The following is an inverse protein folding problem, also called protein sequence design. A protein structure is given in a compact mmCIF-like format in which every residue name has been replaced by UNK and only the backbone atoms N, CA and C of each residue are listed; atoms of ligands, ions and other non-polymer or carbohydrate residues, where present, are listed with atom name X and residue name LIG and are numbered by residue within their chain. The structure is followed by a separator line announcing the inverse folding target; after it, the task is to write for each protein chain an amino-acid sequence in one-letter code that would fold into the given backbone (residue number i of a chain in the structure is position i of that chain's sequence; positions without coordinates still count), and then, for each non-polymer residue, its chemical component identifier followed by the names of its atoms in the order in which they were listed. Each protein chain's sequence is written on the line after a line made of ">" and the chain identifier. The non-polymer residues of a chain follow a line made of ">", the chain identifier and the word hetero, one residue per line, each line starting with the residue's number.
data_IF_798047188662
#
_entry.id   IF_798047188662
#
_cell.length_a   1.000
_cell.length_b   1.000
_cell.length_c   1.000
_cell.angle_alpha   90.00
_cell.angle_beta   90.00
_cell.angle_gamma   90.00
#
_symmetry.space_group_name_H-M   'P 1'
#
loop_
_entity.id
_entity.type
_entity.pdbx_description
1 polymer ?
#
# COMPACT_ATOMS: atom_id res chain seq x y z
N UNK A 1 11.79 -4.52 -10.08
CA UNK A 1 11.79 -3.58 -9.43
C UNK A 1 10.47 -3.02 -10.62
N UNK A 2 9.19 -3.07 -10.35
CA UNK A 2 7.96 -3.24 -11.34
C UNK A 2 7.56 -1.56 -11.64
N UNK A 3 8.22 -1.15 -12.84
CA UNK A 3 8.04 0.22 -13.83
C UNK A 3 6.42 0.23 -13.80
N UNK A 4 5.88 0.45 -12.69
CA UNK A 4 4.40 0.87 -13.47
C UNK A 4 3.23 -0.40 -13.55
N UNK A 5 2.13 -0.15 -12.37
CA UNK A 5 1.53 -1.26 -12.57
C UNK A 5 0.29 -1.24 -13.77
N UNK A 6 0.28 -0.15 -14.68
CA UNK A 6 -0.70 -0.01 -15.99
C UNK A 6 -0.18 -0.98 -17.07
N UNK A 7 1.36 -1.76 -16.78
CA UNK A 7 1.67 -2.52 -18.04
C UNK A 7 1.41 -3.84 -17.84
N UNK A 8 0.82 -4.14 -18.54
CA UNK A 8 0.35 -5.39 -18.88
C UNK A 8 1.38 -6.95 -18.44
N UNK A 9 2.62 -6.81 -18.29
CA UNK A 9 3.51 -8.25 -18.07
C UNK A 9 3.52 -8.02 -16.73
N UNK A 10 3.43 -6.27 -16.14
CA UNK A 10 3.80 -6.26 -14.64
C UNK A 10 2.12 -6.79 -14.07
N UNK A 11 1.05 -6.48 -14.43
CA UNK A 11 -0.17 -7.50 -14.27
C UNK A 11 -0.27 -9.02 -14.26
N UNK A 12 0.01 -9.42 -15.14
CA UNK A 12 0.41 -10.78 -15.57
C UNK A 12 1.15 -11.51 -14.16
N UNK A 13 2.59 -10.85 -13.97
CA UNK A 13 3.40 -11.00 -12.78
C UNK A 13 2.74 -10.99 -11.19
N UNK A 14 1.91 -9.83 -11.30
CA UNK A 14 1.42 -9.57 -10.33
C UNK A 14 0.09 -10.78 -10.29
N UNK A 15 -0.85 -11.24 -10.73
CA UNK A 15 -1.72 -12.05 -10.80
C UNK A 15 -1.12 -13.43 -10.85
N UNK A 16 0.14 -13.58 -10.91
CA UNK A 16 0.78 -15.37 -10.85
C UNK A 16 0.95 -15.20 -9.41
N UNK A 17 1.83 -14.24 -8.92
CA UNK A 17 2.06 -14.29 -7.08
C UNK A 17 1.17 -14.29 -6.39
N UNK A 18 -0.32 -13.43 -6.97
CA UNK A 18 -1.25 -12.97 -6.04
C UNK A 18 -2.04 -14.53 -6.06
N UNK A 19 -2.04 -15.57 -6.96
CA UNK A 19 -2.62 -16.75 -7.17
C UNK A 19 -1.76 -17.94 -6.57
N UNK A 20 -0.08 -17.92 -6.79
CA UNK A 20 0.42 -18.82 -6.14
C UNK A 20 0.57 -18.60 -4.64
N UNK A 21 0.68 -17.34 -4.19
CA UNK A 21 0.81 -16.61 -2.33
C UNK A 21 -0.26 -16.67 -1.61
N UNK A 22 -1.48 -17.23 -2.41
CA UNK A 22 -3.06 -16.32 -2.27
C UNK A 22 -3.04 -14.81 -1.19
N UNK A 23 -2.13 -14.06 -1.66
CA UNK A 23 -2.16 -12.78 -1.12
C UNK A 23 -3.50 -12.11 -0.79
N UNK A 24 -3.58 -11.99 0.80
CA UNK A 24 -4.92 -10.94 1.34
C UNK A 24 -4.83 -9.52 0.90
N UNK A 25 -3.37 -9.14 0.57
CA UNK A 25 -3.34 -7.37 0.52
C UNK A 25 -2.39 -7.16 -0.27
N UNK A 26 -2.21 -6.06 -1.30
CA UNK A 26 -1.09 -5.66 -2.03
C UNK A 26 -1.07 -4.16 -2.16
N UNK A 27 0.11 -3.52 -1.49
CA UNK A 27 0.44 -2.26 -1.24
C UNK A 27 1.23 -2.16 -2.76
N UNK A 28 1.28 -1.10 -3.63
CA UNK A 28 1.54 -0.72 -4.86
C UNK A 28 1.94 0.61 -4.63
N UNK A 29 3.16 1.38 -4.95
CA UNK A 29 3.48 2.42 -5.63
C UNK A 29 3.15 2.69 -7.06
N UNK A 30 2.76 3.56 -7.29
CA UNK A 30 2.33 3.48 -8.90
C UNK A 30 1.97 4.99 -9.16
N UNK A 31 2.84 5.36 -10.38
CA UNK A 31 2.55 6.28 -11.31
C UNK A 31 1.25 6.32 -11.90
N UNK A 32 0.49 7.22 -11.89
CA UNK A 32 -0.89 7.55 -12.27
C UNK A 32 -1.51 6.64 -13.06
N UNK A 33 -2.76 6.09 -12.23
CA UNK A 33 -3.61 4.84 -12.71
C UNK A 33 -4.93 5.83 -13.33
N UNK A 34 -5.27 5.20 -14.50
CA UNK A 34 -6.26 6.33 -15.10
C UNK A 34 -7.66 6.06 -14.47
N UNK A 35 -7.86 4.79 -14.13
CA UNK A 35 -8.77 4.60 -13.26
C UNK A 35 -8.47 3.35 -11.90
N UNK A 36 -8.33 3.77 -11.04
CA UNK A 36 -8.79 2.97 -9.61
C UNK A 36 -9.82 1.40 -9.45
N UNK A 37 -10.18 1.61 -10.08
CA UNK A 37 -11.60 0.98 -10.25
C UNK A 37 -11.08 -0.67 -10.99
N UNK A 38 -10.55 0.32 -11.76
CA UNK A 38 -10.55 -1.28 -13.28
C UNK A 38 -9.01 -2.21 -12.75
N UNK A 39 -8.42 -1.80 -11.77
CA UNK A 39 -7.29 -2.06 -11.81
C UNK A 39 -7.10 -2.45 -10.31
N UNK A 40 -8.34 -2.48 -9.46
CA UNK A 40 -8.08 -3.58 -8.15
C UNK A 40 -8.77 -4.61 -9.19
N UNK A 41 -9.88 -4.88 -10.32
CA UNK A 41 -10.57 -5.68 -10.32
C UNK A 41 -9.10 -6.57 -11.51
N UNK A 42 -8.40 -5.77 -12.72
CA UNK A 42 -7.15 -6.33 -12.98
C UNK A 42 -6.50 -7.33 -12.06
N UNK A 43 -5.86 -6.95 -11.03
CA UNK A 43 -5.06 -7.00 -9.97
C UNK A 43 -5.96 -8.57 -9.46
N UNK A 44 -7.50 -8.48 -9.64
CA UNK A 44 -8.22 -9.68 -8.53
C UNK A 44 -8.36 -8.73 -7.46
N UNK A 45 -8.40 -7.96 -7.02
CA UNK A 45 -8.54 -7.41 -5.60
C UNK A 45 -10.01 -6.92 -6.27
N UNK A 46 -10.81 -6.99 -4.49
CA UNK A 46 -12.15 -6.37 -4.95
C UNK A 46 -12.23 -4.92 -4.43
N UNK A 47 -11.57 -4.84 -3.29
CA UNK A 47 -10.82 -3.08 -3.20
C UNK A 47 -10.07 -2.56 -3.53
N UNK A 48 -10.12 -1.14 -3.04
CA UNK A 48 -8.80 -0.40 -3.24
C UNK A 48 -8.69 1.04 -2.51
N UNK A 49 -8.13 1.61 -1.78
CA UNK A 49 -7.86 2.91 -1.87
C UNK A 49 -6.21 3.33 -2.10
N UNK A 50 -6.87 4.84 -2.47
CA UNK A 50 -5.34 5.60 -2.06
C UNK A 50 -4.87 6.70 -1.63
N UNK A 51 -3.77 6.69 -1.32
CA UNK A 51 -3.56 7.93 -0.67
C UNK A 51 -3.75 9.17 -1.12
N UNK A 52 -3.80 10.30 -0.64
CA UNK A 52 -4.48 12.10 -1.28
C UNK A 52 -3.17 12.30 -2.71
N UNK A 53 -2.27 11.96 -2.45
CA UNK A 53 -1.18 12.04 -3.85
C UNK A 53 -1.61 11.39 -4.44
N UNK A 54 -2.46 10.22 -4.83
CA UNK A 54 -3.29 9.29 -5.82
C UNK A 54 -1.49 8.41 -6.61
N UNK A 55 -0.74 8.32 -5.49
CA UNK A 55 0.64 7.62 -5.60
C UNK A 55 0.72 6.06 -5.30
N UNK A 56 0.67 6.20 -3.73
CA UNK A 56 0.29 5.02 -3.21
C UNK A 56 -1.29 4.29 -3.10
N UNK A 57 -0.97 2.94 -4.14
CA UNK A 57 -2.41 2.13 -3.93
C UNK A 57 -2.56 0.79 -3.45
N UNK A 58 -3.64 0.98 -2.21
CA UNK A 58 -3.40 -0.03 -1.45
C UNK A 58 -4.61 -1.22 -1.69
N UNK A 59 -4.70 -2.31 -2.30
CA UNK A 59 -5.74 -3.40 -2.69
C UNK A 59 -5.43 -4.47 -1.39
N UNK A 60 -6.84 -4.86 -1.46
CA UNK A 60 -6.98 -6.23 -0.43
C UNK A 60 -8.46 -7.11 -0.75
N UNK A 61 -8.74 -8.16 -0.72
CA UNK A 61 -9.52 -8.91 -0.87
C UNK A 61 -11.21 -8.98 0.03
N UNK A 62 -12.08 -9.78 -0.12
CA UNK A 62 -13.28 -9.11 -0.10
C UNK A 62 -13.32 -9.98 1.89
N UNK A 63 -12.45 -10.66 2.23
CA UNK A 63 -12.27 -11.91 3.42
C UNK A 63 -11.44 -10.23 4.75
N UNK A 64 -11.28 -9.25 4.01
CA UNK A 64 -10.78 -8.30 4.82
C UNK A 64 -11.20 -7.07 4.70
N UNK A 65 -11.17 -6.49 5.98
CA UNK A 65 -11.55 -4.95 6.39
C UNK A 65 -10.46 -4.22 6.07
N UNK A 66 -10.09 -2.77 5.46
CA UNK A 66 -9.24 -2.20 5.51
C UNK A 66 -10.26 -0.62 6.39
N UNK A 67 -9.42 -0.14 7.13
CA UNK A 67 -9.28 0.80 7.33
C UNK A 67 -7.93 2.15 7.21
N UNK A 68 -8.39 3.64 6.59
CA UNK A 68 -7.24 4.10 6.62
C UNK A 68 -7.02 5.03 8.13
N UNK A 69 -6.47 4.83 8.80
CA UNK A 69 -5.73 5.65 9.76
C UNK A 69 -4.91 6.72 9.43
N UNK A 70 -3.93 6.83 8.60
CA UNK A 70 -3.42 7.99 7.97
C UNK A 70 -3.14 7.76 6.45
N UNK A 71 -3.57 9.31 6.29
CA UNK A 71 -3.58 9.58 4.62
C UNK A 71 -2.68 10.71 4.64
N UNK A 72 -1.72 10.58 3.81
CA UNK A 72 -0.27 11.56 3.92
C UNK A 72 0.47 11.09 2.02
N UNK A 73 0.84 12.10 2.06
CA UNK A 73 1.33 12.41 0.57
C UNK A 73 2.48 11.27 -0.20
N UNK A 74 3.24 11.11 0.99
CA UNK A 74 4.67 10.31 1.14
C UNK A 74 4.22 8.75 1.86
N UNK A 75 3.11 8.77 2.38
CA UNK A 75 2.54 7.47 3.76
C UNK A 75 0.66 7.53 3.65
N UNK A 76 0.65 5.87 3.61
CA UNK A 76 -0.86 5.31 3.73
C UNK A 76 -0.80 4.27 4.72
N UNK A 77 -0.99 4.62 6.10
CA UNK A 77 -1.25 3.25 7.02
C UNK A 77 -2.44 2.78 7.42
N UNK A 78 -2.54 1.75 7.12
CA UNK A 78 -4.26 1.06 7.34
C UNK A 78 -4.01 0.12 8.33
N UNK A 79 -5.29 -0.15 9.06
CA UNK A 79 -5.38 -1.55 9.73
C UNK A 79 -5.99 -2.33 8.96
N UNK A 80 -5.73 -3.76 9.03
CA UNK A 80 -6.50 -4.68 8.58
C UNK A 80 -7.25 -5.88 9.30
N UNK A 81 -8.68 -5.98 9.14
CA UNK A 81 -9.16 -7.30 10.06
C UNK A 81 -9.71 -8.32 9.07
N UNK A 82 -9.54 -9.16 9.80
CA UNK A 82 -10.28 -10.61 8.88
C UNK A 82 -10.38 -11.62 9.96
N UNK A 83 -11.76 -12.68 9.70
CA UNK A 83 -11.78 -13.58 10.39
C UNK A 83 -10.84 -14.76 10.08
N UNK A 84 -9.52 -14.61 9.57
CA UNK A 84 -8.67 -15.78 9.06
C UNK A 84 -7.19 -15.21 10.30
N UNK A 85 -7.62 -14.47 10.94
CA UNK A 85 -6.06 -13.46 11.80
C UNK A 85 -6.72 -13.60 13.06
N UNK A 86 -6.42 -13.42 14.48
CA UNK A 86 -7.33 -13.43 15.46
C UNK A 86 -6.91 -11.80 16.16
N UNK A 87 -5.88 -11.38 15.51
CA UNK A 87 -5.11 -9.72 15.49
C UNK A 87 -5.46 -8.84 14.64
N UNK A 88 -6.01 -7.69 14.74
CA UNK A 88 -5.84 -6.62 13.27
C UNK A 88 -4.11 -7.09 12.84
N UNK A 89 -3.92 -6.54 11.45
CA UNK A 89 -2.37 -6.39 11.05
C UNK A 89 -2.42 -4.94 10.86
N UNK A 90 -1.75 -4.21 11.07
CA UNK A 90 -1.39 -2.77 10.65
C UNK A 90 -0.39 -2.78 9.65
N UNK A 91 -0.62 -2.05 8.13
CA UNK A 91 0.38 -1.98 7.41
C UNK A 91 0.47 -0.42 7.15
N UNK A 92 1.76 -0.61 6.63
CA UNK A 92 2.12 0.78 6.17
C UNK A 92 2.89 0.43 4.85
N UNK A 93 2.48 1.61 4.05
CA UNK A 93 2.91 1.60 2.68
C UNK A 93 3.84 3.42 2.47
N UNK A 94 4.83 2.97 2.30
CA UNK A 94 5.76 4.57 2.53
C UNK A 94 6.57 4.63 0.79
N UNK A 95 6.39 5.79 0.10
CA UNK A 95 6.53 6.43 -1.05
C UNK A 95 7.55 7.88 -0.36
N UNK A 96 9.02 7.98 -0.31
CA UNK A 96 9.65 8.62 0.44
C UNK A 96 10.23 9.75 -0.91
N UNK A 97 9.95 10.86 -1.18
CA UNK A 97 10.07 11.99 -2.05
C UNK A 97 11.92 12.18 -1.80
N UNK A 98 12.67 12.23 -3.02
CA UNK A 98 14.05 12.41 -2.48
C UNK A 98 14.23 13.65 -2.13
N UNK A 99 13.41 14.77 -1.96
CA UNK A 99 13.59 16.04 -1.42
C UNK A 99 13.91 15.47 -0.07
N UNK A 100 15.17 16.28 0.71
CA UNK A 100 15.36 16.18 1.73
C UNK A 100 14.76 17.11 3.00
N UNK A 101 14.08 18.33 2.51
CA UNK A 101 12.77 18.87 3.47
C UNK A 101 11.73 17.90 3.55
N UNK A 102 11.37 17.68 2.06
CA UNK A 102 9.90 17.31 1.80
C UNK A 102 9.77 15.85 3.06
N UNK A 103 11.12 15.19 2.73
CA UNK A 103 11.01 13.85 3.65
C UNK A 103 10.99 13.76 5.17
N UNK A 104 11.55 15.43 5.85
CA UNK A 104 11.28 15.61 6.88
C UNK A 104 9.81 15.67 7.38
N UNK A 105 8.90 15.79 6.28
CA UNK A 105 7.22 15.39 6.84
C UNK A 105 6.95 14.42 7.19
N UNK A 106 7.21 13.32 6.30
CA UNK A 106 7.35 12.30 6.52
C UNK A 106 7.75 11.37 7.47
N UNK A 107 9.16 12.01 8.01
CA UNK A 107 9.79 11.54 9.59
C UNK A 107 9.00 11.92 10.75
N UNK A 108 8.36 13.04 10.39
CA UNK A 108 7.12 13.77 11.56
C UNK A 108 6.15 12.90 11.65
N UNK A 109 5.41 12.81 10.76
CA UNK A 109 4.03 11.93 10.16
C UNK A 109 4.26 10.41 11.02
N UNK A 110 5.40 9.74 10.66
CA UNK A 110 6.03 8.28 11.48
C UNK A 110 6.23 8.50 12.66
N UNK A 111 6.75 9.62 13.53
CA UNK A 111 6.81 9.71 14.72
C UNK A 111 5.82 9.71 15.46
N UNK A 112 4.21 10.07 14.72
CA UNK A 112 3.58 10.18 15.39
C UNK A 112 2.42 9.05 15.71
N UNK A 113 3.10 7.85 15.31
CA UNK A 113 2.23 6.54 14.84
C UNK A 113 2.93 5.45 15.95
N UNK A 114 2.28 5.33 16.41
CA UNK A 114 1.97 4.07 17.56
C UNK A 114 1.00 2.86 17.15
N UNK A 115 1.01 1.30 17.64
CA UNK A 115 0.15 0.40 16.62
C UNK A 115 0.55 -0.70 18.04
N UNK A 116 0.87 -0.33 19.35
CA UNK A 116 1.25 -0.83 20.45
C UNK A 116 1.52 -2.16 20.06
N UNK A 117 1.07 -3.61 21.09
CA UNK A 117 1.64 -5.01 20.68
C UNK A 117 1.38 -5.65 18.97
N UNK A 118 0.58 -4.56 18.68
CA UNK A 118 -0.25 -5.33 17.51
C UNK A 118 1.12 -5.59 16.41
N UNK A 119 0.98 -6.62 15.71
CA UNK A 119 1.40 -6.80 14.04
C UNK A 119 1.63 -5.50 13.55
N UNK A 120 2.78 -5.42 13.10
CA UNK A 120 2.92 -4.10 11.70
C UNK A 120 3.79 -4.23 11.06
N UNK A 121 3.40 -4.10 9.57
CA UNK A 121 4.11 -4.25 8.34
C UNK A 121 4.04 -2.89 7.78
N UNK A 122 6.12 -2.58 7.93
CA UNK A 122 6.44 -1.10 6.74
C UNK A 122 6.79 -1.68 5.68
N UNK A 123 6.44 -1.35 4.86
CA UNK A 123 6.81 -1.64 3.40
C UNK A 123 7.01 -0.19 2.59
N UNK A 124 7.93 -0.49 1.13
CA UNK A 124 7.77 0.94 0.62
C UNK A 124 9.12 1.38 0.25
N UNK A 125 9.37 2.39 -0.53
CA UNK A 125 10.42 2.58 -0.79
C UNK A 125 10.88 3.89 -0.41
N UNK A 126 12.14 3.74 0.69
CA UNK A 126 12.57 4.69 1.73
C UNK A 126 13.28 5.61 0.76
N UNK A 127 13.64 5.67 -0.34
CA UNK A 127 14.52 6.44 -1.27
C UNK A 127 15.95 7.05 -0.50
N UNK A 128 16.99 6.51 -0.20
CA UNK A 128 18.26 7.01 0.01
C UNK A 128 18.78 7.61 -1.20
N UNK A 129 18.49 9.00 -1.35
CA UNK A 129 19.19 10.08 -2.24
C UNK A 129 20.25 11.03 -1.57
N UNK A 130 21.58 10.47 -2.45
CA UNK A 130 22.87 11.82 -1.75
C UNK A 130 22.73 12.91 -2.81
#
# INVERSE_FOLDING_TARGET
>A
MFRGVGNAPTQRILNRVRKQHHLDFLAIWSLWVPSTAIMARRLGFLYLVSNCGNQILFFWGPNVRCQVLVDHEQLLHVRLESNKWPKPLFVMAVYAKCDTVERRALWDALRSISVGASPWIVGGDFKYCF
#
